data_IF_115439901264
#
_entry.id   IF_115439901264
#
_cell.length_a   1.000
_cell.length_b   1.000
_cell.length_c   1.000
_cell.angle_alpha   90.00
_cell.angle_beta   90.00
_cell.angle_gamma   90.00
#
_symmetry.space_group_name_H-M   'P 1'
#
loop_
_entity.id
_entity.type
_entity.pdbx_description
1 polymer ?
#
# COMPACT_ATOMS: atom_id res chain seq x y z
N UNK A 1 -0.58 -8.65 -13.98
CA UNK A 1 -0.92 -10.03 -13.49
C UNK A 1 -2.26 -9.99 -13.54
N UNK A 2 -2.98 -11.26 -13.39
CA UNK A 2 -3.92 -11.53 -13.18
C UNK A 2 -4.89 -11.06 -11.90
N UNK A 3 -6.21 -10.96 -11.43
CA UNK A 3 -6.84 -10.18 -11.19
C UNK A 3 -7.25 -11.07 -9.48
N UNK A 4 -6.27 -11.33 -9.02
CA UNK A 4 -5.98 -12.21 -7.58
C UNK A 4 -6.73 -11.84 -6.58
N UNK A 5 -6.28 -10.62 -6.08
CA UNK A 5 -7.47 -9.94 -5.15
C UNK A 5 -8.61 -9.79 -5.38
N UNK A 6 -9.01 -9.23 -6.25
CA UNK A 6 -10.01 -8.66 -6.87
C UNK A 6 -11.32 -10.00 -6.39
N UNK A 7 -10.79 -11.36 -7.70
CA UNK A 7 -11.30 -12.76 -7.42
C UNK A 7 -11.57 -12.93 -5.91
N UNK A 8 -10.51 -12.74 -5.07
CA UNK A 8 -10.61 -13.19 -3.97
C UNK A 8 -11.79 -12.05 -2.91
N UNK A 9 -12.06 -11.08 -3.41
CA UNK A 9 -12.93 -10.06 -2.63
C UNK A 9 -13.95 -9.98 -3.34
N UNK A 10 -14.47 -10.67 -4.68
CA UNK A 10 -15.79 -10.74 -4.65
C UNK A 10 -16.26 -12.10 -4.42
N UNK A 11 -15.97 -13.10 -3.39
CA UNK A 11 -16.34 -14.71 -2.68
C UNK A 11 -16.34 -15.32 -3.76
N UNK A 12 -15.37 -15.16 -5.03
CA UNK A 12 -15.36 -16.60 -5.73
C UNK A 12 -15.14 -17.61 -5.66
N UNK A 13 -15.73 -18.80 -5.91
CA UNK A 13 -14.99 -20.55 -5.87
C UNK A 13 -13.65 -20.67 -5.28
N UNK A 14 -13.05 -21.47 -4.79
CA UNK A 14 -11.52 -21.89 -4.24
C UNK A 14 -10.60 -21.60 -5.89
N UNK A 15 -11.53 -22.46 -6.71
CA UNK A 15 -11.31 -22.99 -7.88
C UNK A 15 -11.00 -21.80 -8.94
N UNK A 16 -11.84 -21.19 -8.75
CA UNK A 16 -11.65 -19.55 -9.79
C UNK A 16 -10.61 -18.62 -8.91
N UNK A 17 -10.40 -18.67 -7.53
CA UNK A 17 -9.37 -17.82 -7.39
C UNK A 17 -7.79 -18.60 -7.15
N UNK A 18 -7.95 -19.65 -7.69
CA UNK A 18 -6.45 -20.35 -7.69
C UNK A 18 -5.59 -20.51 -9.30
N UNK A 19 -7.18 -20.15 -9.97
CA UNK A 19 -6.41 -20.00 -11.15
C UNK A 19 -6.15 -18.38 -11.88
N UNK A 20 -6.32 -17.56 -11.31
CA UNK A 20 -5.55 -16.22 -10.62
C UNK A 20 -4.56 -16.05 -10.75
N UNK A 21 -3.91 -17.28 -9.68
CA UNK A 21 -2.72 -17.09 -9.35
C UNK A 21 -1.55 -16.75 -10.65
N UNK A 22 -1.08 -15.65 -10.79
CA UNK A 22 -0.27 -15.77 -12.08
C UNK A 22 1.34 -16.30 -11.93
N UNK A 23 1.52 -17.26 -12.74
CA UNK A 23 2.85 -17.91 -12.40
C UNK A 23 4.02 -17.09 -13.73
N UNK A 24 3.34 -16.89 -15.11
CA UNK A 24 4.30 -16.40 -15.94
C UNK A 24 4.29 -15.13 -15.82
N UNK A 25 3.23 -14.24 -16.28
CA UNK A 25 3.38 -12.46 -15.71
C UNK A 25 4.29 -12.41 -14.49
N UNK A 26 4.50 -12.98 -13.54
CA UNK A 26 4.66 -12.82 -12.29
C UNK A 26 6.06 -12.47 -12.47
N UNK A 27 6.80 -14.07 -13.10
CA UNK A 27 8.39 -14.06 -13.33
C UNK A 27 9.04 -12.97 -14.61
N UNK A 28 7.94 -12.84 -15.05
CA UNK A 28 8.38 -12.05 -16.16
C UNK A 28 8.35 -10.37 -15.98
N UNK A 29 8.26 -10.07 -15.02
CA UNK A 29 8.56 -9.01 -14.47
C UNK A 29 9.45 -9.21 -13.22
N UNK A 30 9.98 -9.99 -12.72
CA UNK A 30 10.85 -10.17 -11.97
C UNK A 30 11.80 -9.77 -12.88
N UNK A 31 12.11 -10.68 -13.98
CA UNK A 31 13.46 -10.89 -14.69
C UNK A 31 13.71 -9.47 -14.99
N UNK A 32 12.39 -9.05 -15.92
CA UNK A 32 12.48 -7.41 -16.33
C UNK A 32 13.15 -6.47 -15.51
N UNK A 33 12.68 -6.24 -13.92
CA UNK A 33 13.25 -5.88 -12.63
C UNK A 33 14.36 -6.25 -12.78
N UNK A 34 14.97 -7.28 -12.30
CA UNK A 34 16.31 -7.55 -12.54
C UNK A 34 17.49 -6.77 -13.06
N UNK A 35 17.23 -6.77 -14.41
CA UNK A 35 17.58 -6.09 -15.69
C UNK A 35 17.58 -4.74 -15.73
N UNK A 36 17.20 -4.06 -14.85
CA UNK A 36 17.15 -2.47 -14.97
C UNK A 36 18.06 -1.88 -15.39
N UNK A 37 19.38 -2.46 -15.65
CA UNK A 37 20.35 -1.46 -16.41
C UNK A 37 19.34 -1.08 -18.62
N UNK A 38 19.64 -2.22 -18.58
CA UNK A 38 18.84 -2.42 -19.77
C UNK A 38 17.17 -1.95 -20.21
N UNK A 39 16.38 -2.37 -19.10
CA UNK A 39 15.27 -2.85 -19.30
C UNK A 39 14.27 -1.83 -18.37
N UNK A 40 13.22 -1.11 -18.76
CA UNK A 40 12.39 -0.42 -17.95
C UNK A 40 11.52 -1.26 -17.72
N UNK A 41 10.82 -1.75 -16.83
CA UNK A 41 9.38 -2.88 -16.32
C UNK A 41 8.68 -1.84 -15.80
N UNK A 42 7.46 -2.07 -16.24
CA UNK A 42 5.66 -1.35 -15.63
C UNK A 42 5.36 -2.66 -15.54
N UNK A 43 5.22 -2.91 -13.97
CA UNK A 43 4.67 -4.06 -13.48
C UNK A 43 2.73 -3.34 -13.22
N UNK A 44 2.56 -2.31 -12.97
CA UNK A 44 1.37 -1.75 -12.69
C UNK A 44 0.59 -0.44 -13.80
N UNK A 45 -1.21 -0.43 -14.09
CA UNK A 45 -1.46 0.50 -14.79
C UNK A 45 -1.24 2.01 -14.53
N UNK A 46 -1.25 1.78 -13.24
CA UNK A 46 -0.98 3.02 -12.64
C UNK A 46 0.19 3.90 -12.63
N UNK A 47 1.28 3.08 -13.60
CA UNK A 47 2.85 3.87 -13.92
C UNK A 47 2.72 3.94 -14.96
N UNK A 48 1.62 4.34 -15.95
CA UNK A 48 1.46 4.12 -17.17
C UNK A 48 1.99 5.92 -17.47
N UNK A 49 1.12 6.67 -16.55
CA UNK A 49 1.46 7.88 -16.86
C UNK A 49 2.85 8.46 -16.79
N UNK A 50 3.10 7.82 -15.63
CA UNK A 50 4.80 8.29 -15.09
C UNK A 50 5.67 7.94 -16.29
N UNK A 51 5.54 6.86 -16.95
CA UNK A 51 5.85 6.17 -17.79
C UNK A 51 5.71 7.32 -19.26
N UNK A 52 4.49 7.63 -19.92
CA UNK A 52 4.70 8.59 -21.04
C UNK A 52 5.57 9.68 -20.40
N UNK A 53 5.21 10.25 -19.42
CA UNK A 53 5.71 11.50 -19.41
C UNK A 53 7.14 12.02 -19.39
N UNK A 54 7.78 10.61 -19.02
CA UNK A 54 9.46 10.16 -19.29
C UNK A 54 9.65 10.35 -20.87
N UNK A 55 8.61 9.43 -21.22
CA UNK A 55 9.20 9.07 -22.96
C UNK A 55 9.11 10.23 -23.54
N UNK A 56 7.94 11.25 -23.07
CA UNK A 56 7.62 12.59 -23.92
C UNK A 56 8.94 13.29 -23.62
N UNK A 57 9.16 13.49 -22.39
CA UNK A 57 10.36 14.85 -22.22
C UNK A 57 11.53 14.44 -22.58
N UNK A 58 12.12 12.88 -22.63
CA UNK A 58 13.34 12.43 -22.77
C UNK A 58 13.45 11.77 -24.47
N UNK A 59 12.40 12.10 -25.23
CA UNK A 59 12.25 11.47 -26.73
C UNK A 59 12.45 10.15 -26.58
N UNK A 60 11.53 9.63 -26.08
CA UNK A 60 11.97 8.44 -26.15
C UNK A 60 13.21 7.54 -25.36
N UNK A 61 13.80 7.79 -24.50
CA UNK A 61 14.84 7.65 -23.81
C UNK A 61 14.48 7.59 -21.94
N UNK A 62 15.14 7.07 -21.51
CA UNK A 62 15.09 6.23 -20.05
C UNK A 62 16.50 6.58 -19.29
N UNK A 63 16.62 7.08 -18.31
CA UNK A 63 17.83 6.95 -17.27
C UNK A 63 18.10 5.79 -16.59
N UNK A 64 19.64 5.47 -16.13
CA UNK A 64 19.56 4.49 -15.23
C UNK A 64 18.58 4.25 -13.84
N UNK A 65 18.97 6.00 -13.51
CA UNK A 65 17.70 6.18 -12.47
C UNK A 65 16.04 5.41 -12.33
N UNK A 66 16.37 6.33 -13.47
CA UNK A 66 14.67 5.77 -13.50
C UNK A 66 13.95 4.51 -13.85
N UNK A 67 14.90 3.57 -14.50
CA UNK A 67 14.56 2.24 -14.46
C UNK A 67 15.31 1.45 -13.39
N UNK A 68 16.03 2.11 -12.53
CA UNK A 68 16.08 1.68 -11.50
C UNK A 68 14.47 1.74 -10.43
N UNK A 69 13.98 2.76 -10.25
CA UNK A 69 13.01 3.37 -9.65
C UNK A 69 11.74 2.27 -10.08
N UNK A 70 11.75 2.07 -11.69
CA UNK A 70 10.38 1.03 -11.47
C UNK A 70 10.80 -0.02 -11.53
N UNK A 71 12.22 -0.89 -11.10
CA UNK A 71 12.45 -1.93 -11.13
C UNK A 71 11.79 -1.55 -9.23
N UNK A 72 12.19 -1.08 -8.47
CA UNK A 72 11.70 -1.28 -6.63
C UNK A 72 9.99 -1.27 -6.83
N UNK A 73 9.59 0.01 -7.96
CA UNK A 73 8.02 -0.48 -8.02
C UNK A 73 7.64 -1.84 -8.56
N UNK A 74 8.38 -2.41 -9.46
CA UNK A 74 7.79 -3.55 -10.05
C UNK A 74 7.94 -4.47 -8.72
N UNK A 75 9.44 -4.69 -8.37
CA UNK A 75 9.44 -5.74 -6.96
C UNK A 75 8.62 -5.31 -5.84
N UNK A 76 7.62 -4.59 -5.36
CA UNK A 76 6.74 -3.73 -4.91
C UNK A 76 5.36 -4.60 -4.97
N UNK A 77 5.13 -4.29 -6.51
CA UNK A 77 4.20 -5.69 -6.99
C UNK A 77 4.35 -6.82 -6.83
N UNK A 78 5.05 -7.27 -7.15
CA UNK A 78 5.50 -8.72 -7.02
C UNK A 78 5.58 -8.80 -5.48
N UNK A 79 6.13 -8.65 -4.70
CA UNK A 79 5.85 -9.07 -2.92
C UNK A 79 4.65 -8.83 -2.67
N UNK A 80 3.48 -7.75 -2.90
CA UNK A 80 2.56 -7.78 -2.57
C UNK A 80 1.34 -8.64 -3.29
N UNK A 81 1.81 -9.30 -4.27
CA UNK A 81 1.25 -10.28 -5.00
C UNK A 81 1.36 -11.38 -3.99
N UNK A 82 2.65 -11.79 -3.69
CA UNK A 82 2.76 -12.99 -2.78
C UNK A 82 2.76 -13.23 -1.16
N UNK A 83 2.43 -12.10 -1.18
CA UNK A 83 1.90 -11.74 0.38
C UNK A 83 0.45 -11.91 0.37
N UNK A 84 -0.54 -11.39 -0.84
CA UNK A 84 -1.54 -11.60 -0.66
C UNK A 84 -2.17 -12.94 -0.98
N UNK A 85 -1.18 -13.84 -1.63
CA UNK A 85 -1.67 -15.58 -2.18
C UNK A 85 -0.90 -15.82 -0.87
N UNK A 86 -0.18 -16.04 -0.35
CA UNK A 86 0.32 -16.30 1.28
C UNK A 86 -0.92 -16.35 2.15
N UNK A 87 -1.30 -14.92 2.30
CA UNK A 87 -2.55 -14.82 3.10
C UNK A 87 -3.91 -15.89 2.63
N UNK A 88 -3.96 -15.84 1.48
CA UNK A 88 -5.54 -16.39 1.04
C UNK A 88 -4.99 -17.81 1.56
N UNK A 89 -3.96 -18.17 1.83
CA UNK A 89 -3.86 -20.14 1.93
C UNK A 89 -3.59 -20.02 3.51
N UNK A 90 -2.92 -19.63 3.83
CA UNK A 90 -2.62 -19.26 5.29
C UNK A 90 -3.97 -19.04 5.98
N UNK A 91 -5.25 -18.66 5.57
CA UNK A 91 -6.66 -18.92 6.61
C UNK A 91 -6.83 -20.21 6.74
N UNK A 92 -6.23 -21.30 6.11
CA UNK A 92 -6.62 -22.68 6.63
C UNK A 92 -5.31 -23.19 7.28
N UNK A 93 -4.50 -22.71 6.96
CA UNK A 93 -2.89 -24.02 7.17
C UNK A 93 -2.31 -22.87 8.78
N UNK A 94 -2.37 -21.82 9.08
CA UNK A 94 -2.57 -21.26 10.29
C UNK A 94 -0.78 -21.53 10.73
N UNK A 95 0.13 -21.25 9.70
CA UNK A 95 1.28 -21.18 9.60
C UNK A 95 1.88 -20.04 10.26
N UNK A 96 2.92 -20.04 11.64
CA UNK A 96 2.97 -18.63 12.62
C UNK A 96 3.54 -17.52 12.08
N UNK A 97 3.57 -17.16 10.96
CA UNK A 97 3.97 -15.84 9.85
C UNK A 97 3.07 -14.34 10.05
N UNK A 98 3.88 -13.44 10.13
CA UNK A 98 3.05 -12.56 10.16
C UNK A 98 3.69 -11.77 8.77
N UNK A 99 2.83 -11.71 7.54
CA UNK A 99 3.22 -11.24 6.65
C UNK A 99 2.39 -9.71 5.86
N UNK A 100 2.89 -8.99 5.84
CA UNK A 100 2.01 -7.74 5.86
C UNK A 100 3.00 -6.81 4.49
N UNK A 101 2.04 -6.37 3.51
CA UNK A 101 2.50 -5.50 2.50
C UNK A 101 1.38 -4.45 2.70
N UNK A 102 1.82 -3.36 3.13
CA UNK A 102 1.27 -2.10 3.21
C UNK A 102 1.59 -1.27 1.67
N UNK A 103 0.88 -0.82 0.72
CA UNK A 103 1.19 -0.09 -0.63
C UNK A 103 0.84 1.28 -0.54
N UNK A 104 0.23 1.66 0.44
CA UNK A 104 -0.49 3.27 0.42
C UNK A 104 0.09 3.32 2.01
N UNK A 105 1.21 4.78 1.19
CA UNK A 105 1.47 5.64 2.66
C UNK A 105 1.66 6.88 2.26
N UNK A 106 1.70 7.76 3.18
CA UNK A 106 1.55 9.16 3.20
C UNK A 106 2.44 9.67 4.16
N UNK A 107 3.73 10.70 3.57
CA UNK A 107 4.43 11.59 4.63
C UNK A 107 3.73 12.35 5.79
N UNK A 108 3.60 12.28 6.92
CA UNK A 108 3.51 13.16 7.97
C UNK A 108 4.51 14.60 8.34
N UNK A 109 3.82 15.53 8.73
CA UNK A 109 4.27 16.74 8.84
C UNK A 109 5.48 16.75 9.57
N UNK A 110 5.24 15.51 10.34
CA UNK A 110 6.94 15.15 11.12
C UNK A 110 6.91 13.95 11.91
N UNK A 111 7.69 13.03 12.72
CA UNK A 111 7.55 11.83 13.60
C UNK A 111 7.03 12.58 15.03
N UNK A 112 7.68 11.99 15.96
CA UNK A 112 7.37 12.32 17.20
C UNK A 112 7.88 13.69 18.15
N UNK A 113 9.04 13.45 17.17
CA UNK A 113 9.97 15.41 17.28
C UNK A 113 10.12 15.91 16.25
N UNK A 114 10.35 16.85 16.15
CA UNK A 114 10.24 18.04 14.49
C UNK A 114 11.23 17.60 13.87
N UNK A 115 12.18 16.91 14.13
CA UNK A 115 13.60 17.06 13.11
C UNK A 115 13.49 15.35 12.54
N UNK A 116 12.55 14.70 12.90
CA UNK A 116 12.17 13.11 12.89
C UNK A 116 11.03 12.90 11.69
N UNK A 117 11.65 12.40 10.53
CA UNK A 117 10.13 11.93 9.35
C UNK A 117 9.28 10.72 10.14
N UNK A 118 8.03 11.28 9.84
CA UNK A 118 6.55 10.11 10.25
C UNK A 118 6.11 9.38 9.05
N UNK A 119 5.62 8.46 8.99
CA UNK A 119 4.66 8.05 7.87
C UNK A 119 3.43 7.19 8.52
N UNK A 120 2.41 7.49 7.62
CA UNK A 120 1.49 6.49 7.68
C UNK A 120 1.18 5.67 6.92
N UNK A 121 0.98 3.87 7.45
CA UNK A 121 0.77 3.09 6.74
C UNK A 121 -0.84 2.93 6.27
N UNK A 122 -1.46 2.89 5.14
CA UNK A 122 -2.83 2.44 5.12
C UNK A 122 -3.58 3.83 4.25
N UNK A 123 -4.88 3.11 4.28
CA UNK A 123 -5.89 4.25 3.60
C UNK A 123 -6.22 5.48 5.23
N UNK A 124 -6.05 6.15 5.05
CA UNK A 124 -6.10 7.51 5.97
C UNK A 124 -7.30 8.06 5.41
N UNK A 125 -8.08 8.27 4.12
CA UNK A 125 -8.67 9.05 4.00
C UNK A 125 -10.16 7.94 4.03
N UNK A 126 -9.96 6.76 4.19
CA UNK A 126 -11.20 5.38 4.26
C UNK A 126 -11.36 5.55 5.30
N UNK A 127 -10.38 5.95 6.55
CA UNK A 127 -10.57 5.61 8.04
C UNK A 127 -11.42 7.37 8.29
N UNK A 128 -10.99 8.31 7.85
CA UNK A 128 -11.10 9.91 8.08
C UNK A 128 -10.88 10.88 7.41
N UNK A 129 -11.75 11.73 7.54
CA UNK A 129 -12.15 12.26 6.35
C UNK A 129 -11.72 14.08 7.07
N UNK A 130 -10.69 14.94 6.53
CA UNK A 130 -9.62 15.86 7.18
C UNK A 130 -10.52 17.02 6.56
N UNK A 131 -11.69 17.61 7.82
CA UNK A 131 -12.53 19.03 7.48
C UNK A 131 -11.83 20.30 6.99
N UNK A 132 -10.63 20.60 7.63
CA UNK A 132 -9.93 21.19 8.00
C UNK A 132 -8.22 21.07 8.86
N UNK A 133 -7.47 22.26 8.69
CA UNK A 133 -6.09 22.59 9.51
C UNK A 133 -4.85 22.48 8.83
N UNK A 134 -4.31 21.85 9.47
CA UNK A 134 -2.76 21.56 8.98
C UNK A 134 -2.63 20.13 8.64
N UNK A 135 -1.17 19.57 8.18
CA UNK A 135 -1.13 18.18 8.06
C UNK A 135 -0.72 17.71 9.20
N UNK A 136 -1.01 16.48 9.30
CA UNK A 136 -1.07 15.56 10.54
C UNK A 136 0.43 15.42 11.32
N UNK A 137 0.79 15.24 12.27
CA UNK A 137 1.91 14.57 12.62
C UNK A 137 1.64 13.22 13.83
N UNK A 138 3.12 12.48 13.85
CA UNK A 138 3.00 11.43 14.00
C UNK A 138 1.80 11.61 15.82
N UNK A 139 2.05 12.50 16.55
CA UNK A 139 1.38 13.26 17.94
C UNK A 139 -0.22 13.31 17.25
N UNK A 140 -0.45 13.88 16.50
CA UNK A 140 -1.69 14.08 16.10
C UNK A 140 -2.76 12.74 15.66
N UNK A 141 -2.01 11.77 14.95
CA UNK A 141 -2.41 10.30 14.94
C UNK A 141 -2.49 9.32 16.49
N UNK A 142 -1.71 9.70 17.46
CA UNK A 142 -1.58 8.95 18.74
C UNK A 142 -3.09 9.46 19.03
N UNK A 143 -3.65 10.90 19.52
CA UNK A 143 -4.29 11.66 19.40
C UNK A 143 -5.87 11.14 18.98
N UNK A 144 -5.36 10.56 17.94
CA UNK A 144 -6.75 10.55 16.80
C UNK A 144 -7.21 9.01 17.64
N UNK A 145 -6.18 8.12 17.60
CA UNK A 145 -6.34 6.99 18.08
C UNK A 145 -6.94 6.61 19.49
N UNK A 146 -6.21 7.83 20.55
CA UNK A 146 -6.80 7.55 21.67
C UNK A 146 -8.26 8.35 21.69
N UNK A 147 -8.46 9.41 21.39
CA UNK A 147 -10.13 9.65 20.97
C UNK A 147 -11.53 8.40 20.42
N UNK A 148 -10.54 7.65 19.53
CA UNK A 148 -11.14 6.62 18.52
C UNK A 148 -11.98 5.75 19.61
N UNK A 149 -10.35 5.17 20.46
CA UNK A 149 -10.76 4.34 21.30
C UNK A 149 -11.28 4.88 22.61
N UNK A 150 -11.41 5.70 23.22
CA UNK A 150 -12.11 6.27 24.10
C UNK A 150 -13.64 6.42 23.88
N UNK A 151 -14.39 7.06 23.10
CA UNK A 151 -15.49 7.46 22.36
C UNK A 151 -16.40 5.68 21.80
N UNK A 152 -15.27 5.02 21.62
CA UNK A 152 -15.73 3.48 21.39
C UNK A 152 -16.59 3.11 22.41
N UNK A 153 -16.03 3.19 23.77
CA UNK A 153 -16.62 2.70 24.96
C UNK A 153 -17.71 2.78 25.06
N UNK A 154 -18.00 4.21 24.64
CA UNK A 154 -19.49 5.16 24.68
C UNK A 154 -20.41 4.48 23.36
N UNK A 155 -20.40 3.64 22.97
CA UNK A 155 -21.22 3.35 21.25
C UNK A 155 -22.33 3.20 21.34
N UNK A 156 -22.90 2.94 22.81
CA UNK A 156 -24.29 2.04 22.89
C UNK A 156 -25.02 2.85 24.16
N UNK A 157 -24.38 4.06 24.00
CA UNK A 157 -24.65 4.79 25.23
C UNK A 157 -25.52 6.14 24.90
N UNK A 158 -25.85 7.23 26.24
CA UNK A 158 -26.43 8.23 26.22
C UNK A 158 -25.92 9.13 24.77
N UNK A 159 -25.42 10.17 23.87
CA UNK A 159 -25.14 10.73 23.38
C UNK A 159 -23.84 11.43 23.90
N UNK A 160 -22.55 11.44 23.76
CA UNK A 160 -21.28 11.34 24.79
C UNK A 160 -20.07 12.02 23.63
N UNK A 161 -19.71 12.75 24.63
CA UNK A 161 -18.63 14.21 24.14
C UNK A 161 -17.32 14.59 25.07
N UNK A 162 -16.47 14.03 24.27
CA UNK A 162 -15.32 14.49 24.63
C UNK A 162 -14.27 14.97 24.08
N UNK A 163 -13.68 15.70 25.13
CA UNK A 163 -12.44 16.58 24.48
C UNK A 163 -11.11 16.20 25.33
N UNK A 164 -9.91 16.13 24.44
CA UNK A 164 -9.03 15.46 24.22
C UNK A 164 -7.75 16.33 23.79
N UNK A 165 -6.41 16.34 24.65
CA UNK A 165 -5.39 17.43 24.96
C UNK A 165 -4.35 16.68 25.27
N UNK A 166 -3.55 15.87 23.94
CA UNK A 166 -2.39 14.74 24.13
C UNK A 166 -2.61 13.54 25.01
N UNK A 167 -2.11 12.98 24.00
CA UNK A 167 -2.24 11.35 24.78
C UNK A 167 -0.94 11.09 25.79
#
# INVERSE_FOLDING_TARGET
LYPFEKTVASGASDEDIIEKIDIGGISLIRAAAKNFKDVLCVASVDQYADLLHILDEQHGSTTLEQRRHFAAKAFRVSSHYDTAIFNYFNQTEEIPTLAINECHGQVLRYGENPHQQGRFYGDFEALFTKLHGKELSYNNLLDVDAAVNLISEFANDAPTFAILKHN
#
